data_IF_307153280714
#
_entry.id   IF_307153280714
#
_cell.length_a   1.000
_cell.length_b   1.000
_cell.length_c   1.000
_cell.angle_alpha   90.00
_cell.angle_beta   90.00
_cell.angle_gamma   90.00
#
_symmetry.space_group_name_H-M   'P 1'
#
loop_
_entity.id
_entity.type
_entity.pdbx_description
1 polymer ?
#
# COMPACT_ATOMS: atom_id res chain seq x y z
N UNK A 1 1.20 -17.53 9.27
CA UNK A 1 -0.65 -17.66 8.84
C UNK A 1 -0.91 -18.28 10.32
N UNK A 2 -0.75 -19.45 11.02
CA UNK A 2 -1.08 -20.13 12.09
C UNK A 2 -0.93 -19.01 13.41
N UNK A 3 0.83 -19.02 13.24
CA UNK A 3 1.08 -18.24 14.80
C UNK A 3 0.60 -16.86 14.75
N UNK A 4 -0.12 -16.05 13.62
CA UNK A 4 -1.05 -14.85 13.60
C UNK A 4 -2.54 -15.27 14.30
N UNK A 5 -2.75 -16.68 14.17
CA UNK A 5 -4.05 -16.92 14.42
C UNK A 5 -4.95 -16.63 13.47
N UNK A 6 -4.50 -16.32 12.42
CA UNK A 6 -5.41 -16.21 10.99
C UNK A 6 -6.52 -17.55 10.73
N UNK A 7 -5.57 -19.11 11.03
CA UNK A 7 -6.20 -20.29 10.68
C UNK A 7 -5.65 -20.86 12.13
N UNK A 8 -6.35 -22.39 11.97
CA UNK A 8 -6.28 -23.13 13.44
C UNK A 8 -5.52 -23.76 13.92
N UNK A 9 -5.04 -23.90 12.72
CA UNK A 9 -3.93 -25.23 12.41
C UNK A 9 -2.62 -25.25 11.55
N UNK A 10 -1.67 -26.14 11.82
CA UNK A 10 -0.77 -25.68 11.10
C UNK A 10 -1.14 -26.04 9.87
N UNK A 11 -0.64 -25.35 8.05
CA UNK A 11 -0.60 -25.23 6.95
C UNK A 11 0.61 -24.95 6.37
N UNK A 12 0.61 -26.17 5.28
CA UNK A 12 1.69 -26.14 4.44
C UNK A 12 1.54 -25.59 2.84
N UNK A 13 1.93 -25.66 2.13
CA UNK A 13 2.08 -25.30 0.65
C UNK A 13 0.91 -26.28 -0.02
N UNK A 14 0.73 -27.60 0.10
CA UNK A 14 -0.17 -28.54 -0.35
C UNK A 14 -1.83 -28.09 0.24
N UNK A 15 -1.79 -27.28 1.48
CA UNK A 15 -3.25 -27.36 1.78
C UNK A 15 -4.09 -25.66 1.25
N UNK A 16 -3.28 -25.22 -0.17
CA UNK A 16 -3.78 -24.12 -0.50
C UNK A 16 -5.01 -24.39 -0.94
N UNK A 17 -5.86 -25.14 -1.18
CA UNK A 17 -7.12 -25.32 -1.47
C UNK A 17 -7.95 -25.37 -0.10
N UNK A 18 -7.12 -25.98 1.12
CA UNK A 18 -8.63 -25.80 1.83
C UNK A 18 -8.30 -24.72 2.65
N UNK A 19 -7.41 -23.25 2.14
CA UNK A 19 -7.56 -22.53 2.41
C UNK A 19 -8.69 -21.30 2.30
N UNK A 20 -9.26 -21.70 1.56
CA UNK A 20 -10.93 -21.23 1.06
C UNK A 20 -11.92 -21.63 1.81
N UNK A 21 -11.94 -22.88 2.89
CA UNK A 21 -12.52 -22.38 4.12
C UNK A 21 -12.22 -21.75 4.88
N UNK A 22 -11.51 -21.32 5.32
CA UNK A 22 -10.77 -20.18 5.94
C UNK A 22 -10.82 -18.50 5.28
N UNK A 23 -11.56 -19.00 4.58
CA UNK A 23 -12.28 -17.26 3.68
C UNK A 23 -10.67 -17.15 2.97
N UNK A 24 -9.99 -17.85 2.63
CA UNK A 24 -8.38 -17.24 2.07
C UNK A 24 -8.21 -17.64 1.13
N UNK A 25 -8.24 -16.69 -0.22
CA UNK A 25 -7.68 -17.00 -1.20
C UNK A 25 -6.80 -16.63 -2.42
N UNK A 26 -6.02 -16.87 -3.30
CA UNK A 26 -4.64 -16.69 -3.29
C UNK A 26 -4.89 -16.56 -5.06
N UNK A 27 -4.17 -15.45 -5.34
CA UNK A 27 -4.04 -15.15 -6.54
C UNK A 27 -2.56 -14.16 -6.89
N UNK A 28 -2.10 -13.98 -8.20
CA UNK A 28 -0.77 -13.20 -8.54
C UNK A 28 -1.47 -12.11 -9.96
N UNK A 29 -0.42 -11.01 -9.73
CA UNK A 29 -0.84 -10.39 -10.43
C UNK A 29 -0.32 -10.15 -12.07
N UNK A 30 1.09 -11.29 -11.43
CA UNK A 30 1.22 -11.78 -13.67
C UNK A 30 1.39 -13.57 -13.45
N UNK A 31 0.49 -13.91 -14.50
CA UNK A 31 0.46 -15.29 -14.27
C UNK A 31 2.10 -15.97 -15.16
N UNK A 32 3.23 -15.30 -15.47
CA UNK A 32 4.40 -15.69 -16.07
C UNK A 32 5.32 -16.37 -14.75
N UNK A 33 5.58 -17.45 -14.62
CA UNK A 33 6.41 -17.95 -13.77
C UNK A 33 7.86 -16.90 -14.33
N UNK A 34 8.57 -16.41 -12.91
CA UNK A 34 9.85 -15.58 -12.82
C UNK A 34 10.54 -15.81 -11.79
N UNK A 35 12.01 -15.94 -11.82
CA UNK A 35 12.89 -16.14 -10.74
C UNK A 35 12.88 -15.65 -9.69
N UNK A 36 12.03 -14.29 -9.88
CA UNK A 36 11.95 -13.13 -9.17
C UNK A 36 11.26 -12.22 -9.43
N UNK A 37 10.57 -10.91 -8.74
CA UNK A 37 9.92 -9.78 -8.93
C UNK A 37 10.74 -8.84 -9.82
N UNK A 38 11.91 -8.92 -9.31
CA UNK A 38 12.64 -7.87 -9.93
C UNK A 38 12.94 -8.62 -11.47
N UNK A 39 11.95 -9.60 -12.25
CA UNK A 39 12.42 -9.96 -13.78
C UNK A 39 11.17 -9.42 -14.01
N UNK A 40 10.13 -8.92 -13.64
CA UNK A 40 9.19 -8.37 -14.03
C UNK A 40 9.16 -7.10 -14.79
N UNK A 41 8.69 -6.87 -15.83
CA UNK A 41 9.07 -5.43 -16.36
C UNK A 41 7.51 -4.42 -15.59
N UNK A 42 7.50 -3.21 -15.81
CA UNK A 42 6.55 -2.45 -15.46
C UNK A 42 5.73 -2.24 -15.95
N UNK A 43 5.71 -2.75 -17.38
CA UNK A 43 4.23 -2.56 -18.35
C UNK A 43 4.25 -4.22 -18.23
N UNK A 44 4.41 -5.22 -17.75
CA UNK A 44 4.02 -6.59 -17.50
C UNK A 44 3.07 -6.49 -15.84
N UNK A 45 3.69 -5.89 -15.11
CA UNK A 45 2.99 -5.64 -14.05
C UNK A 45 1.62 -4.30 -14.39
N UNK A 46 1.76 -3.61 -15.16
CA UNK A 46 0.30 -2.49 -15.07
C UNK A 46 -0.76 -3.32 -15.97
N UNK A 47 -0.28 -4.16 -16.67
CA UNK A 47 -1.28 -5.13 -17.76
C UNK A 47 -2.11 -5.97 -16.21
N UNK A 48 -1.06 -6.98 -15.77
CA UNK A 48 -1.94 -7.61 -14.73
C UNK A 48 -2.25 -6.91 -13.03
N UNK A 49 -1.84 -5.57 -13.32
CA UNK A 49 -3.23 -5.31 -12.23
C UNK A 49 -4.51 -4.91 -12.51
N UNK A 50 -4.83 -4.84 -14.11
CA UNK A 50 -6.29 -4.54 -14.92
C UNK A 50 -6.66 -5.63 -14.45
N UNK A 51 -6.12 -7.40 -14.56
CA UNK A 51 -6.61 -8.22 -14.78
C UNK A 51 -6.99 -8.82 -13.47
N UNK A 52 -5.88 -8.31 -12.56
CA UNK A 52 -5.95 -8.42 -11.38
C UNK A 52 -7.26 -7.66 -10.81
N UNK A 53 -7.86 -6.38 -10.81
CA UNK A 53 -9.21 -5.88 -10.49
C UNK A 53 -9.88 -6.04 -11.14
N UNK A 54 -10.16 -6.42 -12.51
CA UNK A 54 -11.27 -7.50 -13.11
C UNK A 54 -11.76 -8.52 -11.63
N UNK A 55 -10.74 -9.27 -11.47
CA UNK A 55 -10.80 -10.32 -10.66
C UNK A 55 -11.70 -9.85 -9.44
N UNK A 56 -10.74 -9.29 -8.68
CA UNK A 56 -11.38 -8.44 -7.55
C UNK A 56 -13.00 -7.71 -7.12
N UNK A 57 -13.26 -7.20 -8.78
CA UNK A 57 -14.40 -7.03 -9.14
C UNK A 57 -15.64 -7.88 -9.00
N UNK A 58 -14.80 -9.12 -9.64
CA UNK A 58 -16.01 -10.15 -9.84
C UNK A 58 -16.20 -10.73 -8.59
N UNK A 59 -15.10 -11.60 -7.53
CA UNK A 59 -15.17 -11.73 -6.48
C UNK A 59 -15.43 -11.20 -5.59
N UNK A 60 -15.57 -10.12 -5.30
CA UNK A 60 -15.68 -9.14 -4.19
C UNK A 60 -15.26 -9.62 -2.89
N UNK A 61 -13.88 -9.99 -2.20
CA UNK A 61 -13.22 -10.02 -1.30
C UNK A 61 -13.74 -9.05 -0.75
N UNK A 62 -13.48 -9.20 1.04
CA UNK A 62 -13.36 -8.66 2.09
C UNK A 62 -12.46 -7.28 2.45
N UNK A 63 -11.11 -8.25 1.65
CA UNK A 63 -9.50 -7.51 1.84
C UNK A 63 -9.13 -7.81 0.72
N UNK A 64 -8.69 -7.10 0.05
CA UNK A 64 -7.37 -7.50 -0.60
C UNK A 64 -5.97 -7.39 -0.33
N UNK A 65 -5.19 -8.27 -0.20
CA UNK A 65 -3.81 -8.29 0.83
C UNK A 65 -2.98 -8.38 -0.30
N UNK A 66 -2.28 -7.48 -0.39
CA UNK A 66 -0.87 -7.28 -1.11
C UNK A 66 0.22 -7.79 -0.93
N UNK A 67 0.71 -8.53 -0.99
CA UNK A 67 2.34 -9.56 -0.51
C UNK A 67 3.11 -8.63 -1.07
N UNK A 68 3.55 -7.92 -0.93
CA UNK A 68 4.76 -6.96 -1.18
C UNK A 68 4.72 -5.57 -1.30
N UNK A 69 5.47 -4.49 -1.06
CA UNK A 69 5.43 -2.87 -1.29
C UNK A 69 5.46 -2.89 -2.98
N UNK A 70 6.38 -3.81 -3.23
CA UNK A 70 6.81 -3.38 -4.91
C UNK A 70 5.67 -3.49 -5.76
N UNK A 71 4.68 -4.76 -5.24
CA UNK A 71 3.42 -5.46 -6.42
C UNK A 71 2.68 -4.23 -5.94
N UNK A 72 2.41 -3.95 -4.90
CA UNK A 72 1.36 -2.39 -4.38
C UNK A 72 1.98 -1.24 -5.30
N UNK A 73 3.16 -0.90 -5.10
CA UNK A 73 3.60 0.25 -5.93
C UNK A 73 3.77 0.37 -7.15
N UNK A 74 3.14 -1.24 -7.73
CA UNK A 74 3.17 -1.15 -9.34
C UNK A 74 1.02 -0.93 -9.43
N UNK A 75 0.70 -1.33 -8.79
CA UNK A 75 -0.80 -1.34 -8.75
C UNK A 75 -1.19 -0.29 -8.47
N UNK A 76 -0.72 0.73 -7.61
CA UNK A 76 -1.20 2.39 -7.56
C UNK A 76 -0.35 2.80 -8.32
N UNK A 77 0.63 2.57 -8.66
CA UNK A 77 1.42 3.76 -9.71
C UNK A 77 1.96 4.87 -8.72
N UNK A 78 2.39 5.04 -7.30
CA UNK A 78 2.90 5.98 -6.41
C UNK A 78 3.69 5.11 -5.48
N UNK A 79 4.43 5.67 -4.73
CA UNK A 79 5.08 5.30 -3.38
C UNK A 79 4.80 6.06 -1.90
N UNK A 80 3.86 7.07 -2.29
CA UNK A 80 3.49 7.39 -1.34
C UNK A 80 2.38 6.62 -0.44
N UNK A 81 2.67 5.30 0.61
CA UNK A 81 2.09 4.99 1.04
C UNK A 81 3.03 4.25 2.60
N UNK A 82 1.90 3.80 3.78
CA UNK A 82 2.41 2.82 4.53
C UNK A 82 1.27 1.86 4.41
N UNK A 83 2.77 0.90 5.16
CA UNK A 83 2.05 -0.05 5.27
C UNK A 83 0.81 -0.46 6.23
N UNK A 84 0.29 -1.88 6.08
CA UNK A 84 -0.99 -2.24 6.42
C UNK A 84 -1.98 -1.78 5.69
N UNK A 85 -3.32 -1.81 6.66
CA UNK A 85 -4.72 -0.60 5.67
C UNK A 85 -4.20 0.65 5.27
N UNK A 86 -4.96 0.46 4.07
CA UNK A 86 -5.05 2.08 3.18
C UNK A 86 -6.62 2.46 3.16
N UNK A 87 -6.36 3.88 3.43
CA UNK A 87 -7.49 4.90 3.78
C UNK A 87 -8.65 4.76 2.53
N UNK A 88 -8.31 4.38 1.61
CA UNK A 88 -9.39 4.17 0.22
C UNK A 88 -9.39 2.24 0.59
N UNK A 89 -11.08 2.08 0.21
CA UNK A 89 -11.09 0.79 -0.69
C UNK A 89 -10.70 1.02 -2.12
N UNK A 90 -10.62 -0.24 -2.78
CA UNK A 90 -10.37 -0.37 -3.94
C UNK A 90 -11.09 0.43 -5.14
N UNK A 91 -10.43 0.97 -5.56
CA UNK A 91 -11.65 1.78 -6.42
C UNK A 91 -12.98 1.05 -7.39
N UNK A 92 -14.06 1.24 -7.11
CA UNK A 92 -14.89 0.70 -7.75
C UNK A 92 -15.38 -0.38 -6.95
N UNK A 93 -14.87 -0.68 -6.18
CA UNK A 93 -15.31 -2.07 -5.32
C UNK A 93 -15.52 -1.40 -3.39
N UNK A 94 -15.75 -2.22 -2.46
CA UNK A 94 -15.80 -2.19 -1.18
C UNK A 94 -15.12 -3.05 -0.82
N UNK A 95 -13.84 -3.47 -1.13
CA UNK A 95 -12.93 -4.13 -1.25
C UNK A 95 -11.78 -3.26 -0.46
N UNK A 96 -11.40 -3.58 0.98
CA UNK A 96 -10.48 -2.62 1.69
C UNK A 96 -8.84 -3.04 1.62
N UNK A 97 -8.60 -2.75 0.99
CA UNK A 97 -6.83 -2.84 0.71
C UNK A 97 -5.85 -2.89 2.21
N UNK A 98 -5.13 -4.13 2.18
CA UNK A 98 -3.86 -4.39 3.23
C UNK A 98 -2.82 -4.45 2.49
N UNK A 99 -1.38 -3.54 2.48
CA UNK A 99 -0.09 -3.80 2.17
C UNK A 99 0.74 -4.79 3.30
N UNK A 100 1.39 -5.79 2.73
CA UNK A 100 2.47 -6.52 3.42
C UNK A 100 4.03 -6.05 3.02
N UNK A 101 4.92 -6.72 4.13
CA UNK A 101 5.94 -6.76 3.57
C UNK A 101 5.88 -8.30 2.81
N UNK A 102 7.14 -8.46 2.00
CA UNK A 102 6.81 -9.48 1.19
C UNK A 102 7.30 -11.02 1.79
N UNK A 103 6.36 -11.85 1.89
CA UNK A 103 6.75 -13.31 2.88
C UNK A 103 8.06 -14.06 2.08
N UNK A 104 8.54 -13.80 0.98
CA UNK A 104 9.77 -14.38 0.56
C UNK A 104 11.17 -14.46 1.35
N UNK A 105 11.77 -15.11 1.90
CA UNK A 105 12.98 -15.26 2.48
C UNK A 105 13.76 -13.84 1.59
N UNK A 106 13.94 -13.70 0.67
CA UNK A 106 14.39 -12.69 -0.07
C UNK A 106 14.48 -11.43 0.37
N UNK A 107 13.13 -10.80 1.10
CA UNK A 107 12.64 -10.06 2.06
C UNK A 107 14.08 -9.03 2.45
N UNK A 108 14.99 -8.53 2.26
CA UNK A 108 15.92 -7.98 2.99
C UNK A 108 15.67 -7.14 4.32
N UNK A 109 14.69 -6.56 4.39
CA UNK A 109 14.05 -5.34 5.42
C UNK A 109 13.45 -5.94 6.90
N UNK A 110 12.97 -7.27 5.86
CA UNK A 110 12.66 -8.28 7.65
C UNK A 110 12.96 -10.12 7.19
N UNK A 111 13.75 -9.95 7.76
CA UNK A 111 15.02 -11.17 7.01
C UNK A 111 14.29 -12.63 8.09
N UNK A 112 13.24 -12.51 9.16
CA UNK A 112 12.11 -13.37 9.40
C UNK A 112 11.22 -13.77 9.58
N UNK A 113 10.35 -14.65 9.78
CA UNK A 113 9.27 -14.50 9.64
C UNK A 113 8.34 -13.88 11.15
N UNK A 114 9.03 -14.00 12.14
CA UNK A 114 9.29 -13.02 13.02
C UNK A 114 8.65 -11.95 13.28
N UNK A 115 9.59 -11.26 12.18
CA UNK A 115 9.85 -9.67 12.25
C UNK A 115 8.59 -9.49 11.55
N UNK A 116 7.61 -10.17 10.70
CA UNK A 116 6.36 -10.29 9.74
C UNK A 116 5.56 -10.70 10.39
N UNK A 117 5.57 -10.92 11.64
CA UNK A 117 4.34 -11.59 12.21
C UNK A 117 2.94 -10.75 12.20
N UNK A 118 3.63 -9.28 13.16
CA UNK A 118 2.78 -8.16 13.67
C UNK A 118 2.15 -7.53 12.24
N UNK A 119 1.90 -8.01 10.63
CA UNK A 119 1.43 -7.68 9.68
C UNK A 119 0.36 -8.36 9.85
N UNK A 120 0.66 -9.82 9.94
CA UNK A 120 -0.56 -11.36 9.85
C UNK A 120 -1.28 -11.05 10.66
N UNK A 121 -0.92 -10.25 12.62
CA UNK A 121 -1.62 -10.19 13.46
C UNK A 121 -2.68 -9.11 13.15
N UNK A 122 -2.22 -7.89 12.58
CA UNK A 122 -2.98 -7.04 12.30
C UNK A 122 -3.90 -7.65 11.41
N UNK A 123 -3.97 -7.87 10.04
CA UNK A 123 -5.13 -8.67 9.23
C UNK A 123 -5.88 -9.04 9.88
N UNK A 124 -5.41 -10.11 10.97
CA UNK A 124 -6.70 -11.04 11.68
C UNK A 124 -7.67 -9.87 12.22
N UNK A 125 -6.82 -8.83 13.20
CA UNK A 125 -7.74 -7.84 13.81
C UNK A 125 -9.00 -7.22 12.39
N UNK A 126 -8.38 -6.53 11.38
CA UNK A 126 -9.23 -5.99 10.32
C UNK A 126 -9.77 -7.23 9.76
N UNK A 127 -9.81 -8.21 9.62
CA UNK A 127 -10.74 -9.48 9.51
C UNK A 127 -11.92 -9.82 10.43
N UNK A 128 -11.27 -9.57 11.78
CA UNK A 128 -12.44 -9.50 12.83
C UNK A 128 -13.29 -8.46 13.29
N UNK A 129 -12.84 -7.18 12.62
CA UNK A 129 -13.53 -6.10 12.63
C UNK A 129 -14.19 -6.29 11.47
N UNK A 130 -14.26 -6.58 10.16
CA UNK A 130 -14.95 -6.44 9.23
C UNK A 130 -16.44 -7.47 9.10
N UNK A 131 -15.96 -8.58 10.08
CA UNK A 131 -16.92 -9.51 10.36
C UNK A 131 -17.93 -9.36 11.56
N UNK A 132 -17.74 -8.01 12.14
CA UNK A 132 -18.58 -7.61 13.54
C UNK A 132 -17.89 -8.44 14.69
N UNK A 133 -16.76 -9.13 14.50
CA UNK A 133 -16.20 -9.85 15.84
C UNK A 133 -15.72 -8.84 16.75
N UNK A 134 -15.35 -7.91 16.07
CA UNK A 134 -14.60 -6.66 17.14
C UNK A 134 -14.86 -5.78 16.90
N UNK A 135 -15.74 -4.40 18.52
CA UNK A 135 -16.42 -3.54 17.50
C UNK A 135 -15.52 -2.05 17.03
N UNK A 136 -14.63 -2.05 17.78
CA UNK A 136 -13.33 -1.49 17.26
C UNK A 136 -12.15 -1.52 16.99
N UNK A 137 -11.18 -1.42 16.22
CA UNK A 137 -10.41 -1.23 15.32
C UNK A 137 -9.59 0.23 15.36
N UNK A 138 -8.97 0.53 16.47
CA UNK A 138 -7.55 1.71 15.77
C UNK A 138 -6.81 1.50 14.59
N UNK A 139 -6.52 2.39 13.57
CA UNK A 139 -5.68 3.00 12.58
C UNK A 139 -4.33 2.40 13.27
N UNK A 140 -4.16 2.42 14.24
CA UNK A 140 -2.72 2.60 14.59
C UNK A 140 -2.26 1.00 14.60
N UNK A 141 -3.31 -0.31 15.09
CA UNK A 141 -3.30 -1.56 14.66
C UNK A 141 -3.02 -2.08 13.83
N UNK A 142 -3.32 -1.20 12.77
CA UNK A 142 -3.26 -1.86 10.97
C UNK A 142 -2.82 -1.17 10.38
N UNK A 143 -2.05 0.03 10.60
CA UNK A 143 -1.51 1.28 9.77
C UNK A 143 0.20 0.77 10.61
N UNK A 144 0.96 0.89 9.57
CA UNK A 144 2.55 1.37 9.69
C UNK A 144 3.24 1.96 9.22
N UNK A 145 3.72 3.11 9.83
CA UNK A 145 4.41 4.03 9.34
C UNK A 145 6.13 3.57 9.07
N UNK A 146 6.37 3.38 9.76
CA UNK A 146 7.71 2.57 10.10
C UNK A 146 7.93 1.06 10.24
N UNK A 147 7.37 0.39 9.05
CA UNK A 147 7.47 -0.88 9.23
C UNK A 147 8.76 -1.87 9.22
N UNK A 148 10.20 -1.04 9.62
CA UNK A 148 11.30 -1.46 9.79
C UNK A 148 11.58 -1.51 11.33
N UNK A 149 10.74 -0.92 11.97
CA UNK A 149 10.66 -0.91 13.44
C UNK A 149 10.50 -2.41 14.32
N UNK A 150 9.38 -2.77 13.72
CA UNK A 150 9.18 -4.53 13.64
C UNK A 150 10.52 -5.57 13.67
N UNK A 151 12.01 -5.33 13.11
CA UNK A 151 12.83 -6.20 13.12
C UNK A 151 13.61 -6.35 14.52
N UNK A 152 13.39 -7.69 14.80
CA UNK A 152 13.35 -8.35 16.30
C UNK A 152 15.45 -8.34 16.18
N UNK A 153 16.00 -7.68 15.69
CA UNK A 153 17.81 -8.07 15.42
C UNK A 153 17.91 -6.84 14.36
N UNK A 154 18.87 -6.21 15.10
CA UNK A 154 19.90 -4.87 14.76
C UNK A 154 20.65 -5.55 13.09
N UNK A 155 20.39 -4.61 11.88
CA UNK A 155 21.00 -5.84 11.21
C UNK A 155 22.42 -5.58 11.24
N UNK A 156 23.44 -6.42 10.72
CA UNK A 156 24.74 -6.39 10.86
C UNK A 156 24.95 -5.29 10.04
N UNK A 157 26.30 -4.44 10.48
CA UNK A 157 26.95 -3.59 9.84
C UNK A 157 27.10 -3.48 8.66
N UNK A 158 28.23 -4.53 8.37
CA UNK A 158 28.02 -5.11 6.91
C UNK A 158 26.94 -5.44 5.55
N UNK A 159 25.69 -5.57 6.46
CA UNK A 159 24.55 -5.81 5.56
C UNK A 159 23.96 -4.32 4.93
N UNK A 160 23.94 -3.38 6.14
CA UNK A 160 23.66 -1.99 6.11
C UNK A 160 24.55 -1.30 5.00
N UNK A 161 25.75 -0.99 5.36
CA UNK A 161 26.40 -0.81 4.27
C UNK A 161 26.20 -1.43 2.85
N UNK A 162 26.00 -2.45 2.40
CA UNK A 162 25.57 -3.76 1.63
C UNK A 162 24.40 -2.47 0.71
N UNK A 163 23.33 -2.63 1.66
CA UNK A 163 22.20 -2.08 1.62
C UNK A 163 22.29 -0.55 1.03
N UNK A 164 22.80 -0.19 1.79
CA UNK A 164 23.45 1.51 1.15
C UNK A 164 23.95 1.67 0.19
N UNK A 165 25.04 0.72 -0.66
CA UNK A 165 25.19 1.10 -1.91
C UNK A 165 24.54 0.87 -2.58
N UNK A 166 23.71 -0.68 -2.66
CA UNK A 166 22.62 -0.49 -2.90
C UNK A 166 21.34 0.43 -4.01
N UNK A 167 21.22 1.51 -2.80
CA UNK A 167 20.21 2.25 -2.73
C UNK A 167 20.98 3.58 -2.88
N UNK A 168 22.58 3.97 -3.06
CA UNK A 168 22.77 4.70 -3.81
C UNK A 168 22.92 4.02 -5.38
N UNK A 169 23.72 3.32 -5.53
CA UNK A 169 23.17 2.27 -6.84
C UNK A 169 22.04 2.91 -7.83
N UNK A 170 20.91 2.59 -6.82
CA UNK A 170 19.38 2.96 -7.49
C UNK A 170 19.17 4.02 -7.51
N UNK A 171 19.70 4.94 -6.80
CA UNK A 171 19.38 6.55 -7.37
C UNK A 171 20.13 7.08 -8.01
N UNK A 172 21.81 6.94 -8.57
CA UNK A 172 21.88 7.24 -9.16
C UNK A 172 21.40 6.97 -10.59
N UNK A 173 21.00 5.59 -10.69
CA UNK A 173 20.36 4.84 -11.75
C UNK A 173 18.99 5.67 -12.20
N UNK A 174 18.62 5.33 -11.12
CA UNK A 174 17.19 6.69 -11.22
C UNK A 174 17.09 7.65 -11.73
N UNK A 175 18.21 8.22 -11.19
CA UNK A 175 18.50 10.02 -11.46
C UNK A 175 19.17 10.13 -13.22
N UNK A 176 19.61 9.03 -13.60
CA UNK A 176 20.86 9.07 -14.50
C UNK A 176 19.35 8.74 -15.89
N UNK A 177 18.90 7.89 -15.47
CA UNK A 177 17.07 7.11 -16.57
C UNK A 177 16.21 8.57 -16.66
N UNK A 178 16.12 9.15 -15.59
CA UNK A 178 15.20 10.66 -15.57
C UNK A 178 15.82 11.69 -16.28
N UNK A 179 17.23 11.82 -16.45
CA UNK A 179 18.08 12.70 -17.07
C UNK A 179 18.47 12.63 -18.54
N UNK A 180 18.13 11.22 -18.92
CA UNK A 180 17.94 10.54 -19.99
C UNK A 180 16.42 10.78 -20.83
N UNK A 181 15.69 10.41 -20.04
CA UNK A 181 13.84 10.84 -20.74
C UNK A 181 13.87 12.26 -21.10
N UNK A 182 14.13 13.41 -19.97
CA UNK A 182 14.54 14.39 -20.36
C UNK A 182 15.26 15.01 -21.88
N UNK A 183 16.42 14.53 -21.84
CA UNK A 183 17.30 14.70 -23.42
C UNK A 183 16.80 13.86 -24.71
N UNK A 184 15.81 12.86 -24.04
CA UNK A 184 14.93 12.62 -25.40
C UNK A 184 13.59 13.02 -25.41
N UNK A 185 13.68 14.22 -24.78
CA UNK A 185 12.13 15.00 -25.06
C UNK A 185 12.18 16.52 -25.73
N UNK A 186 13.28 16.28 -26.58
CA UNK A 186 12.96 17.29 -27.38
C UNK A 186 12.47 16.92 -29.23
N UNK A 187 11.26 16.86 -29.47
CA UNK A 187 11.17 16.65 -30.72
C UNK A 187 9.45 16.80 -31.01
N UNK A 188 9.01 18.75 -31.77
CA UNK A 188 7.82 18.33 -31.96
C UNK A 188 6.46 18.69 -31.06
N UNK A 189 7.03 20.58 -30.49
CA UNK A 189 5.94 21.13 -30.19
C UNK A 189 5.51 22.24 -31.30
N UNK A 190 4.65 22.11 -32.31
CA UNK A 190 4.34 23.03 -33.15
C UNK A 190 3.07 22.59 -33.07
N UNK A 191 1.81 23.70 -33.06
CA UNK A 191 0.66 23.60 -33.20
C UNK A 191 -0.58 23.59 -32.50
N UNK A 192 -1.47 24.92 -32.00
CA UNK A 192 -2.52 25.11 -31.44
C UNK A 192 -3.46 24.90 -30.11
N UNK A 193 -3.58 26.16 -29.63
CA UNK A 193 -4.54 26.45 -28.56
C UNK A 193 -5.95 26.09 -29.34
N UNK A 194 -6.45 25.57 -28.55
CA UNK A 194 -7.95 25.62 -28.01
C UNK A 194 -8.85 24.13 -26.87
N UNK A 195 -9.18 24.61 -26.45
CA UNK A 195 -9.90 24.17 -25.24
C UNK A 195 -10.22 23.08 -24.09
N UNK A 196 -10.01 24.05 -23.65
CA UNK A 196 -11.08 23.32 -21.72
C UNK A 196 -10.75 22.15 -21.12
N UNK A 197 -10.31 22.27 -20.03
CA UNK A 197 -10.85 21.64 -18.46
C UNK A 197 -9.91 20.39 -18.23
N UNK A 198 -8.97 20.76 -17.43
CA UNK A 198 -8.27 19.54 -16.55
C UNK A 198 -7.78 20.23 -15.34
N UNK A 199 -8.87 20.20 -14.16
CA UNK A 199 -8.28 20.44 -12.70
C UNK A 199 -7.09 20.34 -12.12
N UNK A 200 -6.68 21.70 -12.47
CA UNK A 200 -5.08 21.49 -11.07
C UNK A 200 -5.01 21.88 -9.74
N UNK A 201 -5.14 21.52 -8.77
CA UNK A 201 -4.03 22.04 -7.46
C UNK A 201 -4.32 23.09 -7.28
N UNK A 202 -5.48 23.57 -5.76
CA UNK A 202 -5.11 24.57 -5.13
C UNK A 202 -4.84 24.24 -3.84
N UNK A 203 -3.71 24.33 -3.46
CA UNK A 203 -3.54 24.21 -2.21
C UNK A 203 -3.37 25.89 -1.22
N UNK A 204 -4.51 26.41 -0.51
CA UNK A 204 -4.59 27.51 0.32
C UNK A 204 -4.94 27.18 1.54
N UNK A 205 -3.94 27.39 2.39
CA UNK A 205 -4.20 26.95 3.92
C UNK A 205 -5.20 28.69 4.10
N UNK A 206 -5.89 28.15 5.08
CA UNK A 206 -6.62 28.96 6.07
C UNK A 206 -7.48 28.23 7.36
N UNK A 207 -7.03 28.44 8.59
CA UNK A 207 -7.00 28.61 9.68
C UNK A 207 -7.62 29.72 9.82
N UNK A 208 -9.08 29.90 10.16
CA UNK A 208 -9.32 30.95 10.78
C UNK A 208 -10.05 30.32 12.16
N UNK A 209 -9.37 31.12 13.13
CA UNK A 209 -10.15 31.10 14.74
C UNK A 209 -10.98 32.71 14.37
N UNK A 210 -12.17 32.61 14.71
CA UNK A 210 -13.68 33.53 15.10
C UNK A 210 -12.63 33.92 16.75
N UNK A 211 -12.23 35.01 17.10
CA UNK A 211 -12.83 36.08 17.42
C UNK A 211 -12.74 36.63 18.81
N UNK A 212 -12.33 37.82 19.33
CA UNK A 212 -12.26 38.36 20.54
C UNK A 212 -13.38 39.52 20.54
N UNK A 213 -14.05 39.39 22.14
CA UNK A 213 -15.14 40.37 22.42
C UNK A 213 -15.05 41.76 22.18
N UNK A 214 -16.23 42.22 22.22
CA UNK A 214 -16.99 43.12 23.34
C UNK A 214 -18.01 44.11 22.95
N UNK A 215 -19.06 43.92 23.68
CA UNK A 215 -20.02 45.68 24.12
C UNK A 215 -20.85 46.38 22.89
N UNK A 216 -22.80 45.32 23.77
CA UNK A 216 -23.14 46.96 24.37
C UNK A 216 -24.12 47.63 23.68
N UNK A 217 -25.36 47.02 24.21
CA UNK A 217 -26.33 48.41 24.34
C UNK A 217 -27.71 47.71 23.65
N UNK A 218 -28.74 47.71 24.20
CA UNK A 218 -29.95 47.63 24.34
C UNK A 218 -30.97 46.89 23.13
N UNK A 219 -32.31 46.52 23.41
CA UNK A 219 -32.97 46.46 24.30
C UNK A 219 -34.50 45.54 24.04
N UNK A 220 -34.88 45.28 25.17
CA UNK A 220 -36.70 44.66 25.36
C UNK A 220 -37.53 43.98 24.44
N UNK A 221 -38.29 43.44 25.12
CA UNK A 221 -38.69 41.83 24.54
C UNK A 221 -40.39 42.38 24.04
N UNK A 222 -40.78 41.20 23.61
CA UNK A 222 -42.34 41.28 23.39
C UNK A 222 -42.51 40.40 21.97
N UNK A 223 -43.51 39.60 21.39
CA UNK A 223 -44.53 38.77 22.26
C UNK A 223 -44.11 37.08 21.83
#
# INVERSE_FOLDING_TARGET
MTEAGLVPTEVTCYDDMNMLDYGIGFTNVCTRATKGAAELTRKEMKAGSAVMLDKIRKYKPKIAVFNGKGIYEAFIGHKNFSMGKQPQPLSGTDTVVFVMPSSSARCAQLPRAEDKLPFFIALRKLREYLRGERPELADSEVVFNDYTEFRVTQPDPKSLRKAERRRKRKAEAAAAAAAAAMASGEANAQLTLSGTNCSGLLLKAELNHPLGTEACLTGSPCM
#
